data_IF_671449872642
#
_entry.id   IF_671449872642
#
_cell.length_a   1.000
_cell.length_b   1.000
_cell.length_c   1.000
_cell.angle_alpha   90.00
_cell.angle_beta   90.00
_cell.angle_gamma   90.00
#
_symmetry.space_group_name_H-M   'P 1'
#
loop_
_entity.id
_entity.type
_entity.pdbx_description
1 polymer ?
#
# COMPACT_ATOMS: atom_id res chain seq x y z
N UNK A 1 18.77 -7.62 -8.21
CA UNK A 1 17.30 -6.48 -8.32
C UNK A 1 16.19 -7.34 -8.35
N UNK A 2 15.08 -6.97 -7.27
CA UNK A 2 13.87 -8.13 -7.56
C UNK A 2 13.13 -7.10 -8.42
N UNK A 3 12.15 -7.72 -8.78
CA UNK A 3 10.87 -7.16 -9.47
C UNK A 3 10.08 -6.51 -8.25
N UNK A 4 9.33 -4.98 -8.24
CA UNK A 4 8.51 -4.56 -7.27
C UNK A 4 7.13 -4.59 -8.23
N UNK A 5 5.81 -4.90 -7.53
CA UNK A 5 4.53 -4.79 -7.76
C UNK A 5 4.45 -3.28 -7.75
N UNK A 6 3.55 -2.86 -8.70
CA UNK A 6 2.58 -1.76 -8.64
C UNK A 6 1.17 -1.85 -8.71
N UNK A 7 0.51 -1.50 -7.76
CA UNK A 7 -0.77 -1.60 -7.18
C UNK A 7 -1.70 -0.45 -7.97
N UNK A 8 -2.66 -0.27 -8.63
CA UNK A 8 -3.39 0.74 -8.78
C UNK A 8 -5.10 0.40 -8.44
N UNK A 9 -5.73 0.84 -7.22
CA UNK A 9 -6.66 0.32 -6.95
C UNK A 9 -7.86 1.43 -7.04
N UNK A 10 -8.32 1.52 -8.03
CA UNK A 10 -9.35 3.10 -8.23
C UNK A 10 -10.74 3.09 -7.89
N UNK A 11 -10.94 3.28 -6.85
CA UNK A 11 -12.97 3.20 -6.57
C UNK A 11 -13.50 4.60 -6.52
N UNK A 12 -14.74 4.69 -7.29
CA UNK A 12 -15.68 5.91 -7.66
C UNK A 12 -17.13 5.80 -7.09
N UNK A 13 -17.35 6.68 -6.70
CA UNK A 13 -19.00 6.75 -6.09
C UNK A 13 -19.26 8.45 -6.03
N UNK A 14 -20.85 8.60 -6.50
CA UNK A 14 -21.17 9.61 -6.00
C UNK A 14 -21.55 10.29 -4.74
N UNK A 15 -21.47 9.33 -3.81
CA UNK A 15 -21.66 9.58 -2.20
C UNK A 15 -20.14 9.58 -2.05
N UNK A 16 -20.05 10.05 -0.86
CA UNK A 16 -18.76 10.15 0.23
C UNK A 16 -18.67 8.46 0.86
N UNK A 17 -18.12 7.68 1.00
CA UNK A 17 -17.68 6.56 1.74
C UNK A 17 -16.34 6.43 2.43
N UNK A 18 -16.45 5.37 3.02
CA UNK A 18 -14.42 5.11 3.73
C UNK A 18 -14.58 4.09 2.79
N UNK A 19 -12.86 4.19 2.29
CA UNK A 19 -12.17 2.78 1.46
C UNK A 19 -11.13 2.18 2.29
N UNK A 20 -11.16 0.70 2.48
CA UNK A 20 -10.17 0.40 3.07
C UNK A 20 -9.66 -0.61 2.28
N UNK A 21 -8.46 -0.45 2.43
CA UNK A 21 -7.21 -1.03 1.33
C UNK A 21 -6.24 -2.10 2.61
N UNK A 22 -6.81 -3.03 2.55
CA UNK A 22 -5.53 -4.31 3.62
C UNK A 22 -4.73 -4.55 2.81
N UNK A 23 -3.66 -4.88 3.65
CA UNK A 23 -2.72 -5.46 3.18
C UNK A 23 -2.12 -6.64 4.39
N UNK A 24 -2.72 -7.94 3.88
CA UNK A 24 -2.34 -9.01 5.12
C UNK A 24 -0.53 -9.47 4.69
N UNK A 25 0.32 -9.50 5.74
CA UNK A 25 1.56 -9.92 5.03
C UNK A 25 1.93 -10.76 6.31
N UNK A 26 2.97 -11.97 5.86
CA UNK A 26 3.46 -13.16 6.90
C UNK A 26 4.66 -12.29 7.24
N UNK A 27 5.51 -12.76 8.49
CA UNK A 27 6.17 -11.77 9.24
C UNK A 27 6.31 -10.58 10.32
N UNK A 28 7.37 -10.26 10.55
CA UNK A 28 7.01 -9.17 11.26
C UNK A 28 7.58 -6.97 11.11
N UNK A 29 6.46 -6.60 11.55
CA UNK A 29 6.73 -4.98 11.35
C UNK A 29 8.27 -4.91 11.89
N UNK A 30 9.12 -3.68 11.04
CA UNK A 30 10.10 -3.26 11.14
C UNK A 30 10.24 -1.77 11.66
N UNK A 31 9.08 -1.44 10.16
CA UNK A 31 9.08 0.60 10.79
C UNK A 31 8.02 0.71 9.79
N UNK A 32 7.56 2.24 9.99
CA UNK A 32 6.88 2.73 8.89
C UNK A 32 7.17 4.29 9.25
N UNK A 33 6.82 5.15 8.39
CA UNK A 33 6.61 6.55 8.42
C UNK A 33 5.68 7.35 9.21
N UNK A 34 4.54 6.68 9.59
CA UNK A 34 3.08 7.22 10.34
C UNK A 34 3.37 6.99 11.60
N UNK A 35 3.33 8.25 12.07
CA UNK A 35 3.36 8.73 13.87
C UNK A 35 2.33 7.62 14.03
N UNK A 36 2.15 6.58 15.03
CA UNK A 36 0.80 6.03 15.23
C UNK A 36 0.64 6.16 16.80
N UNK A 37 -0.75 5.67 17.34
CA UNK A 37 -0.89 5.11 19.05
C UNK A 37 -0.76 4.17 18.86
N UNK A 38 -0.21 3.12 19.88
CA UNK A 38 -0.23 2.04 19.77
C UNK A 38 -1.21 0.86 20.82
N UNK A 39 -2.00 0.06 20.74
CA UNK A 39 -2.92 -0.28 22.16
C UNK A 39 -2.05 -0.95 22.70
N UNK A 40 -1.23 -0.99 23.35
CA UNK A 40 -0.48 -1.27 24.54
C UNK A 40 -0.71 -2.00 25.34
N UNK A 41 -2.11 -1.68 26.06
CA UNK A 41 -2.89 -2.30 27.39
C UNK A 41 -3.92 -3.22 26.87
N UNK A 42 -4.96 -2.33 26.03
CA UNK A 42 -6.32 -3.70 25.86
C UNK A 42 -6.08 -2.96 24.07
N UNK A 43 -6.53 -4.24 23.30
CA UNK A 43 -6.93 -4.04 21.74
C UNK A 43 -8.48 -4.52 21.85
N UNK A 44 -8.76 -3.71 21.29
CA UNK A 44 -10.69 -4.01 20.82
C UNK A 44 -10.75 -4.46 18.96
N UNK A 45 -11.77 -4.68 18.76
CA UNK A 45 -12.60 -5.50 17.73
C UNK A 45 -12.13 -4.22 16.72
N UNK A 46 -11.44 -4.17 15.87
CA UNK A 46 -11.15 -2.67 14.70
C UNK A 46 -12.96 -2.71 14.24
N UNK A 47 -13.91 -3.22 14.59
CA UNK A 47 -15.37 -3.01 14.16
C UNK A 47 -16.40 -3.98 14.79
N UNK A 48 -17.58 -4.09 14.28
CA UNK A 48 -18.32 -5.03 15.04
C UNK A 48 -19.00 -6.03 14.19
N UNK A 49 -19.16 -5.80 12.72
CA UNK A 49 -20.04 -6.31 11.65
C UNK A 49 -18.81 -6.94 10.47
N UNK A 50 -19.50 -7.53 9.65
CA UNK A 50 -18.54 -7.89 8.07
C UNK A 50 -16.97 -8.38 8.40
N UNK A 51 -16.84 -9.19 9.27
CA UNK A 51 -15.26 -9.46 9.18
C UNK A 51 -14.74 -8.88 10.50
N UNK A 52 -14.54 -7.37 9.99
CA UNK A 52 -13.73 -6.30 11.06
C UNK A 52 -14.18 -6.63 12.79
N UNK A 53 -15.18 -7.46 13.14
CA UNK A 53 -15.30 -7.93 14.40
C UNK A 53 -14.22 -9.08 14.80
N UNK A 54 -13.16 -9.66 13.38
CA UNK A 54 -12.51 -10.49 14.04
C UNK A 54 -11.08 -10.04 14.10
N UNK A 55 -11.07 -8.97 13.69
CA UNK A 55 -9.47 -8.08 13.68
C UNK A 55 -9.67 -7.53 14.91
N UNK A 56 -8.09 -7.61 15.47
CA UNK A 56 -7.55 -6.90 16.28
C UNK A 56 -7.25 -5.21 16.41
N UNK A 57 -7.75 -4.73 16.79
CA UNK A 57 -7.09 -2.92 16.31
C UNK A 57 -5.69 -2.97 17.15
N UNK A 58 -4.32 -3.16 16.65
CA UNK A 58 -3.14 -3.15 17.44
C UNK A 58 -2.68 -1.57 17.67
N UNK A 59 -3.15 -0.82 16.24
CA UNK A 59 -2.63 0.78 16.43
C UNK A 59 -3.23 1.67 14.93
N UNK A 60 -3.00 2.70 15.26
CA UNK A 60 -3.01 3.60 14.48
C UNK A 60 -2.72 4.70 14.42
N UNK A 61 -2.50 5.72 12.95
CA UNK A 61 -1.93 7.34 12.62
C UNK A 61 -2.72 7.46 11.76
N UNK A 62 -2.25 8.87 11.36
CA UNK A 62 -2.84 9.73 10.14
C UNK A 62 -1.32 10.28 9.70
N UNK A 63 -1.69 10.19 8.27
CA UNK A 63 -0.61 10.95 7.14
C UNK A 63 -1.58 11.24 5.99
N UNK A 64 -0.78 12.66 5.66
CA UNK A 64 -1.28 13.29 4.52
C UNK A 64 -0.30 12.95 3.11
N UNK A 65 1.13 12.51 3.89
CA UNK A 65 2.06 12.07 2.86
C UNK A 65 1.83 10.67 2.76
N UNK A 66 2.72 10.23 1.15
CA UNK A 66 2.74 8.81 1.44
C UNK A 66 2.81 7.95 2.65
N UNK A 67 2.53 6.34 2.82
CA UNK A 67 2.28 5.76 3.84
C UNK A 67 3.45 4.87 3.49
N UNK A 68 4.51 4.55 3.96
CA UNK A 68 5.62 3.24 3.90
C UNK A 68 4.98 2.51 5.09
N UNK A 69 5.16 1.13 5.13
CA UNK A 69 4.94 0.12 6.05
C UNK A 69 6.29 -0.84 5.31
N UNK A 70 6.92 -1.19 6.12
CA UNK A 70 8.66 -2.21 5.77
C UNK A 70 8.26 -3.72 7.28
N UNK A 71 8.37 -4.47 6.87
CA UNK A 71 8.03 -5.99 7.39
C UNK A 71 9.55 -6.93 6.89
N UNK A 72 9.50 -7.84 7.81
CA UNK A 72 10.40 -9.01 7.32
C UNK A 72 9.88 -10.07 7.50
N UNK A 73 10.13 -11.02 6.01
CA UNK A 73 9.22 -12.42 6.73
C UNK A 73 10.90 -13.35 6.09
N UNK A 74 11.00 -14.26 6.62
CA UNK A 74 12.15 -14.67 6.94
C UNK A 74 13.40 -13.82 6.64
N UNK A 75 14.45 -14.24 4.98
CA UNK A 75 15.19 -13.97 5.23
C UNK A 75 15.63 -12.28 4.27
N UNK A 76 14.34 -11.95 4.05
CA UNK A 76 13.95 -11.13 3.40
C UNK A 76 12.85 -10.10 3.90
N UNK A 77 13.18 -8.50 3.18
CA UNK A 77 12.45 -7.67 3.50
C UNK A 77 11.64 -7.22 2.56
N UNK A 78 10.15 -6.56 3.26
CA UNK A 78 9.46 -6.30 1.90
C UNK A 78 8.97 -4.54 2.52
N UNK A 79 9.12 -3.90 1.42
CA UNK A 79 8.51 -2.20 1.74
C UNK A 79 6.89 -2.00 0.93
N UNK A 80 5.79 -1.93 1.33
CA UNK A 80 4.76 -1.51 0.66
C UNK A 80 5.04 0.33 0.95
N UNK A 81 4.96 1.01 -0.35
CA UNK A 81 4.56 2.39 -0.17
C UNK A 81 3.40 2.66 -0.55
N UNK A 82 2.40 3.51 -0.17
CA UNK A 82 1.18 4.10 -1.08
C UNK A 82 1.29 5.39 -1.43
N UNK A 83 0.89 6.17 -1.87
CA UNK A 83 0.60 7.46 -2.43
C UNK A 83 0.12 7.97 -1.55
N UNK A 84 0.75 8.91 -1.03
CA UNK A 84 -0.06 10.56 -0.20
C UNK A 84 -1.54 10.58 -0.33
N UNK A 85 -2.48 10.81 0.53
CA UNK A 85 -3.51 11.88 -0.09
C UNK A 85 -4.06 12.22 1.71
N UNK A 86 -4.43 13.40 1.56
CA UNK A 86 -5.02 14.09 2.68
C UNK A 86 -5.68 12.97 3.64
N UNK A 87 -5.48 13.46 4.96
CA UNK A 87 -6.42 12.56 5.88
C UNK A 87 -6.33 10.80 5.80
N UNK A 88 -5.31 10.44 5.31
CA UNK A 88 -4.96 8.66 5.35
C UNK A 88 -4.85 8.21 6.35
N UNK A 89 -5.69 7.37 6.96
CA UNK A 89 -5.01 6.36 7.94
C UNK A 89 -4.44 5.40 7.85
N UNK A 90 -3.37 5.04 8.57
CA UNK A 90 -2.67 3.68 8.57
C UNK A 90 -3.21 2.97 9.90
N UNK A 91 -3.72 1.84 10.15
CA UNK A 91 -4.60 1.38 10.99
C UNK A 91 -3.54 -0.20 10.98
N UNK A 92 -2.46 -0.19 11.70
CA UNK A 92 -2.34 -1.89 12.27
C UNK A 92 -3.82 -3.02 12.82
N UNK A 93 -3.29 -3.90 12.55
CA UNK A 93 -4.57 -4.96 13.00
C UNK A 93 -4.14 -6.48 13.28
N UNK A 94 -4.81 -7.29 13.53
CA UNK A 94 -4.36 -8.77 13.34
C UNK A 94 -5.53 -9.25 13.60
N UNK A 95 -5.39 -10.52 13.15
CA UNK A 95 -6.69 -11.83 13.19
C UNK A 95 -6.56 -12.17 14.65
N UNK A 96 -8.07 -12.73 15.19
CA UNK A 96 -8.34 -13.27 16.31
C UNK A 96 -9.25 -13.25 16.89
N UNK A 97 -10.12 -11.55 16.82
CA UNK A 97 -11.01 -11.25 17.71
C UNK A 97 -12.13 -12.01 17.68
N UNK A 98 -12.80 -11.95 18.80
CA UNK A 98 -14.48 -12.63 19.08
C UNK A 98 -13.73 -13.96 18.89
N UNK A 99 -12.59 -15.05 18.50
CA UNK A 99 -12.22 -16.17 18.30
C UNK A 99 -12.15 -17.10 19.76
N UNK A 100 -12.83 -17.46 20.32
CA UNK A 100 -12.51 -18.31 21.64
C UNK A 100 -12.13 -19.30 21.32
N UNK A 101 -12.53 -19.89 20.38
CA UNK A 101 -11.95 -21.41 20.07
C UNK A 101 -10.40 -21.88 19.16
N UNK A 102 -10.03 -20.49 19.31
CA UNK A 102 -9.21 -19.90 18.48
C UNK A 102 -8.63 -21.05 17.09
N UNK A 103 -9.67 -20.86 16.30
CA UNK A 103 -10.09 -21.30 14.61
C UNK A 103 -9.37 -20.37 14.07
N UNK A 104 -8.90 -19.24 14.49
CA UNK A 104 -8.18 -18.29 13.10
C UNK A 104 -6.88 -18.23 13.32
N UNK A 105 -6.22 -18.45 12.41
CA UNK A 105 -4.79 -17.98 12.13
C UNK A 105 -4.66 -16.48 12.68
N UNK A 106 -3.55 -16.39 13.49
CA UNK A 106 -2.92 -15.35 13.92
C UNK A 106 -2.30 -14.40 13.28
N UNK A 107 -2.64 -13.67 12.46
CA UNK A 107 -1.84 -12.97 10.63
C UNK A 107 -2.27 -11.52 11.23
N UNK A 108 -0.65 -10.55 11.30
CA UNK A 108 -0.56 -9.50 11.06
C UNK A 108 -1.20 -9.14 9.79
N UNK A 109 -1.94 -7.66 9.71
CA UNK A 109 -2.00 -6.96 8.62
C UNK A 109 -1.85 -5.29 9.26
N UNK A 110 -1.93 -4.47 7.77
CA UNK A 110 -2.09 -2.94 8.01
C UNK A 110 -3.26 -2.53 6.80
N UNK A 111 -4.20 -1.55 7.13
CA UNK A 111 -5.01 -1.17 6.66
C UNK A 111 -4.93 0.23 5.98
N UNK A 112 -4.60 0.90 4.68
CA UNK A 112 -4.84 2.05 4.38
C UNK A 112 -5.92 2.48 4.09
N UNK A 113 -7.04 3.28 4.97
CA UNK A 113 -8.22 3.72 5.28
C UNK A 113 -7.79 4.97 4.82
N UNK A 114 -9.26 5.58 3.54
CA UNK A 114 -9.46 6.86 2.69
C UNK A 114 -11.14 7.29 3.02
N UNK A 115 -11.44 8.56 2.99
CA UNK A 115 -12.37 8.94 2.74
C UNK A 115 -12.84 10.08 2.16
N UNK A 116 -14.01 10.05 1.05
CA UNK A 116 -14.66 10.51 0.18
C UNK A 116 -15.06 9.68 -1.21
N UNK A 117 -15.64 10.44 -1.96
CA UNK A 117 -16.74 9.87 -3.24
C UNK A 117 -15.71 8.95 -4.21
N UNK A 118 -14.55 9.43 -4.31
CA UNK A 118 -13.25 8.83 -5.12
C UNK A 118 -12.07 8.38 -4.33
N UNK A 119 -11.58 7.16 -4.72
CA UNK A 119 -9.97 6.59 -4.18
C UNK A 119 -9.15 6.26 -5.15
N UNK A 120 -7.80 6.70 -5.21
CA UNK A 120 -7.13 6.03 -5.84
C UNK A 120 -5.93 5.25 -4.64
N UNK A 121 -5.99 4.03 -4.36
CA UNK A 121 -4.81 3.33 -3.59
C UNK A 121 -3.77 3.22 -5.15
N UNK A 122 -2.80 3.65 -4.96
CA UNK A 122 -1.45 3.44 -5.70
C UNK A 122 -0.44 3.53 -4.73
N UNK A 123 0.27 2.09 -5.17
CA UNK A 123 1.15 1.47 -3.79
C UNK A 123 2.18 0.44 -4.78
N UNK A 124 3.49 0.67 -4.11
CA UNK A 124 4.47 -0.38 -4.83
C UNK A 124 4.83 -1.31 -3.62
N UNK A 125 4.77 -2.47 -3.78
CA UNK A 125 5.82 -3.73 -2.85
C UNK A 125 6.66 -4.18 -3.58
N UNK A 126 7.64 -3.95 -2.60
CA UNK A 126 9.33 -4.07 -3.13
C UNK A 126 9.63 -5.23 -2.33
N UNK A 127 10.39 -5.86 -2.66
CA UNK A 127 11.28 -7.34 -1.81
C UNK A 127 12.38 -6.61 -2.33
N UNK A 128 12.93 -6.38 -1.02
CA UNK A 128 14.75 -5.83 -0.94
C UNK A 128 15.42 -6.42 0.30
N UNK A 129 16.58 -6.27 0.24
CA UNK A 129 17.74 -6.63 1.33
C UNK A 129 17.45 -7.94 1.50
N UNK A 130 18.33 -8.22 3.05
CA UNK A 130 18.93 -9.54 3.22
C UNK A 130 18.79 -9.87 4.71
N UNK A 131 18.19 -10.75 5.61
CA UNK A 131 18.31 -10.69 6.95
C UNK A 131 18.84 -11.99 7.38
N UNK A 132 19.93 -12.21 8.27
CA UNK A 132 20.50 -13.36 8.30
C UNK A 132 20.28 -13.36 10.14
N UNK A 133 19.17 -14.14 11.00
CA UNK A 133 18.95 -14.29 12.05
C UNK A 133 20.44 -14.59 12.50
N UNK A 134 20.69 -15.68 12.20
CA UNK A 134 22.21 -16.91 12.97
C UNK A 134 23.51 -15.66 13.20
N UNK A 135 23.67 -14.73 12.17
CA UNK A 135 24.70 -13.94 12.17
C UNK A 135 24.27 -12.45 12.58
N UNK A 136 23.16 -12.08 13.27
CA UNK A 136 22.52 -10.89 13.34
C UNK A 136 22.63 -9.64 12.25
N UNK A 137 22.67 -10.10 10.88
CA UNK A 137 22.96 -9.52 10.41
C UNK A 137 21.89 -8.69 9.34
N UNK A 138 21.84 -7.67 8.73
CA UNK A 138 21.17 -6.66 8.04
C UNK A 138 21.71 -6.14 6.89
N UNK A 139 21.27 -6.37 5.44
CA UNK A 139 22.06 -5.99 4.26
C UNK A 139 21.00 -5.50 3.78
N UNK A 140 20.93 -3.95 3.07
CA UNK A 140 19.92 -3.03 2.31
C UNK A 140 18.45 -3.48 3.35
N UNK A 141 18.02 -3.10 4.41
CA UNK A 141 17.12 -3.71 5.21
C UNK A 141 16.03 -2.15 4.76
N UNK A 142 16.41 -1.20 4.24
CA UNK A 142 15.39 -0.07 3.60
C UNK A 142 15.57 -0.37 2.15
N UNK A 143 14.05 -0.50 1.74
CA UNK A 143 13.49 -0.52 0.26
C UNK A 143 13.95 1.10 -0.33
N UNK A 144 14.40 0.52 -1.85
CA UNK A 144 15.04 1.47 -3.00
C UNK A 144 13.62 2.76 -3.20
N UNK A 145 12.04 2.20 -2.99
CA UNK A 145 11.32 3.35 -3.52
C UNK A 145 11.52 4.18 -2.38
N UNK A 146 11.88 5.76 -2.99
CA UNK A 146 11.55 6.76 -2.18
C UNK A 146 9.77 7.64 -2.15
N UNK A 147 9.20 7.47 -3.34
CA UNK A 147 7.93 8.04 -3.58
C UNK A 147 6.97 7.49 -4.04
N UNK A 148 6.31 7.10 -4.19
CA UNK A 148 5.05 7.05 -5.27
C UNK A 148 3.95 8.00 -4.98
N UNK A 149 3.66 8.77 -6.27
CA UNK A 149 2.76 10.08 -6.14
C UNK A 149 1.78 9.61 -7.24
N UNK A 150 0.18 10.20 -7.12
CA UNK A 150 -0.36 10.24 -8.20
C UNK A 150 -0.05 11.58 -9.09
N UNK A 151 -0.03 11.82 -10.31
CA UNK A 151 0.35 13.01 -11.21
C UNK A 151 -1.20 12.79 -11.59
N UNK A 152 -1.97 12.35 -11.78
CA UNK A 152 -3.44 12.61 -12.26
C UNK A 152 -4.11 11.64 -12.17
N UNK A 153 -5.84 11.57 -12.26
CA UNK A 153 -6.31 10.17 -12.27
C UNK A 153 -7.94 10.69 -12.52
N UNK A 154 -8.89 10.56 -13.53
CA UNK A 154 -9.84 10.20 -13.89
C UNK A 154 -10.46 9.73 -14.76
N UNK A 155 -11.74 10.15 -14.98
CA UNK A 155 -12.80 8.69 -15.73
C UNK A 155 -12.03 7.64 -17.11
N UNK A 156 -10.68 8.44 -17.46
CA UNK A 156 -9.87 8.53 -19.02
C UNK A 156 -8.78 7.69 -18.10
N UNK A 157 -8.09 7.87 -17.15
CA UNK A 157 -6.99 7.31 -17.28
C UNK A 157 -6.18 7.64 -15.99
N UNK A 158 -5.24 6.62 -15.41
CA UNK A 158 -4.36 6.97 -14.34
C UNK A 158 -2.90 7.26 -14.65
N UNK A 159 -2.67 8.46 -13.99
CA UNK A 159 -0.96 8.47 -13.83
C UNK A 159 -0.16 8.80 -13.09
N UNK A 160 0.46 7.53 -12.21
CA UNK A 160 1.50 7.24 -11.06
C UNK A 160 3.05 7.22 -11.39
N UNK A 161 3.36 8.50 -10.67
CA UNK A 161 5.05 8.51 -10.35
C UNK A 161 5.43 7.92 -9.35
N UNK A 162 6.93 6.98 -9.53
CA UNK A 162 7.42 6.16 -8.72
C UNK A 162 9.13 6.25 -8.69
N UNK A 163 9.49 6.81 -7.64
CA UNK A 163 10.75 7.67 -7.51
C UNK A 163 11.42 6.63 -6.79
N UNK A 164 12.91 6.25 -7.31
CA UNK A 164 13.66 5.47 -5.75
C UNK A 164 15.37 5.31 -6.37
N UNK A 165 15.82 5.46 -5.42
CA UNK A 165 17.58 5.21 -5.12
C UNK A 165 18.09 4.91 -6.39
N UNK A 166 19.19 6.11 -6.21
CA UNK A 166 19.94 6.10 -7.46
C UNK A 166 19.51 7.02 -8.61
N UNK A 167 18.49 7.24 -8.33
CA UNK A 167 18.22 8.69 -9.54
C UNK A 167 16.88 8.11 -10.54
N UNK A 168 16.88 6.41 -10.22
CA UNK A 168 15.51 5.45 -10.72
C UNK A 168 14.13 6.60 -10.72
N UNK A 169 13.20 6.64 -11.41
CA UNK A 169 12.18 7.43 -11.96
C UNK A 169 11.34 6.31 -13.01
N UNK A 170 10.19 6.07 -12.58
CA UNK A 170 9.38 5.58 -13.82
C UNK A 170 7.60 6.26 -13.85
N UNK A 171 7.07 6.16 -14.46
CA UNK A 171 6.25 6.39 -14.50
C UNK A 171 5.39 5.34 -15.01
N UNK A 172 4.06 5.21 -14.24
CA UNK A 172 3.09 4.06 -14.82
C UNK A 172 1.73 4.81 -15.12
N UNK A 173 1.37 4.71 -16.55
CA UNK A 173 -0.14 5.02 -17.07
C UNK A 173 -1.06 4.00 -17.61
N UNK A 174 -2.33 4.04 -17.25
CA UNK A 174 -3.39 2.66 -17.23
C UNK A 174 -4.51 3.64 -17.49
N UNK A 175 -5.08 2.99 -18.27
CA UNK A 175 -6.71 3.42 -19.41
C UNK A 175 -7.77 2.98 -17.98
N UNK A 176 -8.31 3.55 -17.83
CA UNK A 176 -9.61 3.47 -16.87
C UNK A 176 -10.90 2.91 -17.27
N UNK A 177 -10.43 3.22 -18.71
CA UNK A 177 -11.87 3.08 -19.51
C UNK A 177 -12.09 1.48 -20.04
N UNK A 178 -12.67 0.93 -20.87
CA UNK A 178 -12.32 -0.20 -21.92
C UNK A 178 -11.15 -0.55 -22.06
N UNK A 179 -11.01 -1.90 -22.10
CA UNK A 179 -9.76 -2.52 -22.55
C UNK A 179 -9.78 -2.00 -24.16
N UNK A 180 -8.42 -1.39 -24.91
CA UNK A 180 -8.17 -1.34 -26.13
C UNK A 180 -6.55 -1.22 -26.42
N UNK A 181 -5.94 -2.12 -27.54
CA UNK A 181 -4.27 -1.99 -27.51
C UNK A 181 -4.19 -0.91 -28.53
N UNK A 182 -5.21 -0.47 -29.24
CA UNK A 182 -4.43 0.90 -30.23
C UNK A 182 -5.36 2.04 -29.79
N UNK A 183 -6.04 2.45 -28.63
CA UNK A 183 -6.26 3.30 -28.23
C UNK A 183 -5.69 4.65 -27.98
N UNK A 184 -5.63 5.66 -28.07
CA UNK A 184 -4.64 6.83 -27.29
C UNK A 184 -5.12 7.46 -26.93
N UNK A 185 -4.31 7.77 -25.27
CA UNK A 185 -4.56 8.55 -23.91
C UNK A 185 -4.13 9.93 -24.03
N UNK A 186 -4.58 10.46 -23.73
CA UNK A 186 -3.80 11.80 -23.21
C UNK A 186 -3.91 12.40 -21.43
N UNK A 187 -3.20 12.38 -20.63
CA UNK A 187 -3.80 12.83 -19.25
C UNK A 187 -2.44 12.76 -18.24
N UNK A 188 -2.58 13.97 -17.73
CA UNK A 188 -1.85 14.96 -17.13
C UNK A 188 -0.44 15.45 -17.92
N UNK A 189 -0.89 15.69 -19.00
CA UNK A 189 0.63 15.73 -20.00
C UNK A 189 1.01 14.68 -20.38
N UNK A 190 0.75 13.50 -20.12
CA UNK A 190 1.34 12.27 -20.48
C UNK A 190 0.50 11.65 -21.51
N UNK A 191 1.26 11.21 -22.82
CA UNK A 191 0.30 10.13 -23.94
C UNK A 191 1.18 8.87 -23.56
N UNK A 192 0.15 8.22 -24.19
CA UNK A 192 0.71 6.71 -24.17
C UNK A 192 -0.70 5.95 -25.43
N UNK A 193 -0.18 4.54 -26.04
CA UNK A 193 -1.29 4.08 -26.44
C UNK A 193 -1.52 2.39 -25.76
N UNK A 194 -2.44 1.75 -25.90
CA UNK A 194 -2.55 0.82 -25.16
C UNK A 194 -3.61 1.02 -23.88
N UNK A 195 -3.92 -0.23 -23.12
CA UNK A 195 -4.40 -0.31 -21.60
C UNK A 195 -3.17 0.55 -20.56
N UNK A 196 -2.08 0.06 -20.90
CA UNK A 196 -0.55 0.72 -19.92
C UNK A 196 0.41 1.29 -20.82
N UNK A 197 1.03 1.91 -20.19
CA UNK A 197 2.80 2.02 -20.46
C UNK A 197 3.06 2.00 -18.92
N UNK A 198 4.65 1.73 -18.82
CA UNK A 198 5.67 2.04 -18.10
C UNK A 198 6.57 2.30 -18.44
N UNK A 199 7.43 3.91 -18.34
CA UNK A 199 8.24 5.04 -18.79
C UNK A 199 9.54 4.87 -17.99
N UNK A 200 10.47 5.08 -18.27
CA UNK A 200 11.46 4.90 -17.63
C UNK A 200 11.95 4.26 -16.54
N UNK A 201 12.02 2.66 -16.70
CA UNK A 201 12.49 1.53 -16.49
C UNK A 201 13.54 1.36 -16.99
N UNK A 202 14.88 1.54 -16.36
CA UNK A 202 16.06 1.12 -17.35
C UNK A 202 16.98 0.68 -16.32
#
# INVERSE_FOLDING_TARGET
PSPAVVVLYRLTSVADHGYDYPIHFRGQLVTTNVKYDAATVRQEPLGTKFGYEHLWREGSGRSDSAVKVTWVDGNRYYSSTTAGAPGTELIFARTGANDPNFNLISEPLFVVRRRGANALFATVIEPHGYFSEPQERSIEARGRVQSVRVLDSNAEGSVVEVTATGGLKWTVMVANGPASTTARHTIGGQSWTGNFEVRGVQ
#
